data_IF_935558499457
#
_entry.id   IF_935558499457
#
_cell.length_a   1.000
_cell.length_b   1.000
_cell.length_c   1.000
_cell.angle_alpha   90.00
_cell.angle_beta   90.00
_cell.angle_gamma   90.00
#
_symmetry.space_group_name_H-M   'P 1'
#
loop_
_entity.id
_entity.type
_entity.pdbx_description
1 polymer ?
#
# COMPACT_ATOMS: atom_id res chain seq x y z
N UNK A 1 -8.78 8.09 -2.39
CA UNK A 1 -10.21 8.20 -2.31
C UNK A 1 -11.46 7.85 -3.68
N UNK A 2 -10.15 7.60 -4.79
CA UNK A 2 -11.47 6.78 -5.40
C UNK A 2 -11.89 5.25 -5.41
N UNK A 3 -11.22 4.51 -4.61
CA UNK A 3 -11.06 3.28 -4.02
C UNK A 3 -12.10 3.13 -3.43
N UNK A 4 -12.45 3.75 -2.36
CA UNK A 4 -13.72 3.72 -1.95
C UNK A 4 -14.71 4.09 -2.20
N UNK A 5 -15.10 4.39 -3.25
CA UNK A 5 -16.32 4.44 -4.12
C UNK A 5 -17.06 3.23 -4.61
N UNK A 6 -16.07 2.10 -4.71
CA UNK A 6 -16.64 0.25 -5.12
C UNK A 6 -16.43 -0.48 -3.58
N UNK A 7 -16.53 0.75 -2.26
CA UNK A 7 -16.53 -0.62 -0.76
C UNK A 7 -18.46 -0.09 -0.61
N UNK A 8 -19.11 -1.04 -0.28
CA UNK A 8 -20.12 -0.64 0.52
C UNK A 8 -20.57 -1.19 1.31
N UNK A 9 -21.76 -0.75 2.26
CA UNK A 9 -22.11 -1.28 3.18
C UNK A 9 -21.35 -1.17 4.68
N UNK A 10 -20.26 0.12 4.24
CA UNK A 10 -19.31 0.61 5.51
C UNK A 10 -20.81 1.10 7.15
N UNK A 11 -20.07 0.75 7.88
CA UNK A 11 -20.89 1.33 8.88
C UNK A 11 -19.79 2.15 10.40
N UNK A 12 -20.33 2.78 11.64
CA UNK A 12 -19.49 2.65 12.80
C UNK A 12 -18.99 1.13 13.15
N UNK A 13 -19.68 0.27 13.00
CA UNK A 13 -19.18 -1.08 13.52
C UNK A 13 -18.55 -1.86 13.00
N UNK A 14 -18.06 -1.69 11.38
CA UNK A 14 -17.63 -1.66 10.24
C UNK A 14 -15.37 -1.57 10.70
N UNK A 15 -14.76 -2.71 10.60
CA UNK A 15 -13.61 -2.79 10.97
C UNK A 15 -12.45 -2.88 9.55
N UNK A 16 -11.69 -1.68 9.28
CA UNK A 16 -10.75 -1.51 8.14
C UNK A 16 -9.34 -2.15 8.81
N UNK A 17 -8.45 -2.93 8.03
CA UNK A 17 -7.04 -2.94 8.57
C UNK A 17 -5.71 -2.45 7.87
N UNK A 18 -5.09 -1.34 7.79
CA UNK A 18 -4.70 -0.70 6.81
C UNK A 18 -3.04 -1.62 6.83
N UNK A 19 -2.83 -2.43 6.10
CA UNK A 19 -1.79 -3.49 6.26
C UNK A 19 -0.14 -2.41 5.45
N UNK A 20 1.11 -2.32 6.44
CA UNK A 20 1.67 -1.35 6.41
C UNK A 20 1.26 0.22 6.01
N UNK A 21 0.61 0.64 7.10
CA UNK A 21 0.67 1.71 7.46
C UNK A 21 1.24 3.06 7.41
N UNK A 22 2.33 2.19 7.40
CA UNK A 22 3.55 3.36 7.73
C UNK A 22 2.91 4.77 8.81
N UNK A 23 3.47 5.90 8.69
CA UNK A 23 2.97 6.78 10.10
C UNK A 23 1.39 7.46 9.88
N UNK A 24 0.79 6.98 9.08
CA UNK A 24 -0.84 6.54 9.30
C UNK A 24 -1.71 7.33 8.28
N UNK A 25 -1.10 8.30 6.89
CA UNK A 25 -1.78 8.83 6.42
C UNK A 25 -2.86 8.79 5.61
N UNK A 26 -2.64 7.55 4.74
CA UNK A 26 -3.68 6.77 4.31
C UNK A 26 -4.98 6.79 5.55
N UNK A 27 -4.62 6.06 6.68
CA UNK A 27 -5.76 5.70 7.53
C UNK A 27 -6.36 6.93 8.13
N UNK A 28 -5.54 8.12 8.33
CA UNK A 28 -6.02 9.36 8.71
C UNK A 28 -6.85 10.14 7.91
N UNK A 29 -6.74 9.76 6.36
CA UNK A 29 -7.26 10.22 5.10
C UNK A 29 -8.62 9.64 5.18
N UNK A 30 -8.80 8.10 5.03
CA UNK A 30 -9.58 7.20 4.98
C UNK A 30 -10.83 7.48 5.99
N UNK A 31 -10.43 7.98 7.55
CA UNK A 31 -11.44 8.48 8.44
C UNK A 31 -11.87 9.07 8.36
N UNK A 32 -12.02 10.58 7.51
CA UNK A 32 -12.39 11.51 7.45
C UNK A 32 -13.36 11.22 6.76
N UNK A 33 -13.72 10.24 5.72
CA UNK A 33 -15.15 9.74 4.62
C UNK A 33 -15.43 8.35 5.33
N UNK A 34 -14.84 7.49 6.18
CA UNK A 34 -15.84 6.70 6.85
C UNK A 34 -16.04 6.60 8.56
N UNK A 35 -16.85 6.07 9.11
CA UNK A 35 -16.89 6.27 10.27
C UNK A 35 -16.79 4.88 11.25
N UNK A 36 -15.97 4.02 10.19
CA UNK A 36 -15.26 2.35 10.67
C UNK A 36 -14.47 2.69 11.67
N UNK A 37 -13.80 1.63 12.24
CA UNK A 37 -12.98 1.37 13.01
C UNK A 37 -11.54 1.20 12.11
N UNK A 38 -10.37 1.90 12.22
CA UNK A 38 -9.41 2.10 11.39
C UNK A 38 -8.10 1.52 12.52
N UNK A 39 -7.53 0.67 12.10
CA UNK A 39 -6.64 -0.35 12.42
C UNK A 39 -5.40 -0.57 11.59
N UNK A 40 -4.15 0.52 12.13
CA UNK A 40 -3.23 0.38 11.41
C UNK A 40 -2.20 -0.70 11.49
N UNK A 41 -1.82 -1.36 10.72
CA UNK A 41 -0.51 -2.30 11.16
C UNK A 41 0.99 -2.00 9.91
N UNK A 42 2.05 -1.90 11.07
CA UNK A 42 3.49 -1.66 10.45
C UNK A 42 4.75 -2.12 11.15
N UNK A 43 5.49 -2.53 10.99
CA UNK A 43 6.56 -3.54 11.46
C UNK A 43 6.76 -2.25 12.23
N UNK A 44 7.58 -1.29 11.80
CA UNK A 44 8.38 -0.37 12.62
C UNK A 44 7.39 0.56 13.29
N UNK A 45 8.22 0.01 14.59
CA UNK A 45 7.41 1.06 15.80
C UNK A 45 7.75 2.08 16.09
N UNK A 46 8.49 2.83 15.39
CA UNK A 46 8.51 4.45 14.92
C UNK A 46 7.38 4.98 14.35
N UNK A 47 7.23 4.23 13.35
CA UNK A 47 6.06 4.39 12.40
C UNK A 47 4.66 4.57 13.09
N UNK A 48 4.25 3.41 13.69
CA UNK A 48 3.40 3.11 14.61
C UNK A 48 2.93 4.04 15.90
N UNK A 49 4.22 4.87 16.38
CA UNK A 49 4.17 5.80 17.31
C UNK A 49 3.57 7.22 17.44
N UNK A 50 4.71 7.58 15.58
CA UNK A 50 4.22 8.39 15.17
C UNK A 50 2.50 8.58 14.35
N UNK A 51 2.12 7.25 14.04
CA UNK A 51 0.43 6.98 13.77
C UNK A 51 0.13 7.55 15.42
N UNK A 52 0.23 6.97 15.94
CA UNK A 52 -0.56 7.15 17.44
C UNK A 52 -0.82 8.37 17.76
N UNK A 53 0.22 9.16 17.69
CA UNK A 53 0.43 10.49 18.04
C UNK A 53 -0.10 11.09 17.07
N UNK A 54 -0.50 11.12 15.88
CA UNK A 54 -0.98 11.58 14.66
C UNK A 54 -2.56 12.03 15.20
N UNK A 55 -2.97 10.23 15.02
CA UNK A 55 -4.36 10.19 15.56
C UNK A 55 -5.21 10.44 16.78
N UNK A 56 -3.72 10.84 18.13
CA UNK A 56 -4.61 11.55 19.22
C UNK A 56 -4.85 13.22 19.05
N UNK A 57 -3.37 13.78 18.61
CA UNK A 57 -3.70 15.31 17.88
C UNK A 57 -4.89 15.49 17.03
N UNK A 58 -5.37 14.51 16.50
CA UNK A 58 -6.70 14.79 15.31
C UNK A 58 -7.81 14.60 16.23
N UNK A 59 -7.76 14.19 17.64
CA UNK A 59 -9.50 13.26 18.34
C UNK A 59 -9.50 11.98 17.38
N UNK A 60 -8.60 11.74 16.91
CA UNK A 60 -9.39 10.10 16.29
C UNK A 60 -9.42 8.96 16.90
N UNK A 61 -8.27 8.92 17.57
CA UNK A 61 -7.77 7.54 18.52
C UNK A 61 -8.99 7.11 19.56
N UNK A 62 -9.95 7.21 19.20
CA UNK A 62 -11.36 6.22 19.59
C UNK A 62 -11.20 5.13 18.76
N UNK A 63 -10.84 5.58 17.33
CA UNK A 63 -11.47 4.67 15.95
C UNK A 63 -10.43 4.61 15.49
N UNK A 64 -9.24 5.29 15.82
CA UNK A 64 -8.36 5.09 14.86
C UNK A 64 -6.61 5.03 15.34
N UNK A 65 -5.98 3.21 15.30
CA UNK A 65 -5.16 3.34 16.05
C UNK A 65 -3.77 2.98 14.86
N UNK A 66 -2.87 2.51 15.28
CA UNK A 66 -2.00 1.20 14.78
C UNK A 66 -1.25 0.24 15.96
N UNK A 67 -1.02 -0.58 15.45
CA UNK A 67 -0.27 -1.79 16.08
C UNK A 67 0.87 -2.00 15.63
N UNK A 68 1.89 -2.44 16.32
CA UNK A 68 3.12 -3.10 15.72
C UNK A 68 3.10 -4.65 15.08
N UNK A 69 3.24 -5.36 14.15
CA UNK A 69 3.45 -6.48 13.54
C UNK A 69 3.49 -6.99 12.29
N UNK A 70 3.55 -7.47 11.28
CA UNK A 70 3.73 -8.04 10.02
C UNK A 70 2.43 -8.58 9.71
N UNK A 71 2.50 -8.09 8.33
CA UNK A 71 1.61 -8.81 7.24
C UNK A 71 1.35 -10.12 6.94
N UNK A 72 2.15 -10.81 6.99
CA UNK A 72 2.51 -12.16 7.21
C UNK A 72 1.55 -13.18 7.87
N UNK A 73 1.61 -12.74 9.25
CA UNK A 73 0.90 -12.96 10.57
C UNK A 73 0.06 -11.57 11.36
N UNK A 74 -0.87 -11.92 10.58
CA UNK A 74 -1.82 -10.54 11.27
C UNK A 74 -2.45 -11.09 12.88
N UNK A 75 -2.58 -9.76 13.33
CA UNK A 75 -2.87 -10.13 15.05
C UNK A 75 -4.50 -9.53 14.74
N UNK A 76 -5.25 -10.45 14.10
CA UNK A 76 -6.64 -9.99 14.41
C UNK A 76 -7.18 -11.84 14.51
N UNK A 77 -8.55 -11.52 14.59
CA UNK A 77 -9.63 -12.63 14.36
C UNK A 77 -9.65 -13.23 13.60
N UNK A 78 -9.93 -14.21 12.81
CA UNK A 78 -10.47 -15.12 11.79
C UNK A 78 -12.08 -14.18 11.67
N UNK A 79 -12.06 -13.80 10.41
CA UNK A 79 -13.11 -13.33 9.76
C UNK A 79 -14.06 -11.83 10.89
N UNK A 80 -12.84 -10.81 10.87
CA UNK A 80 -13.36 -10.51 12.01
C UNK A 80 -13.13 -8.40 11.24
N UNK A 81 -12.25 -8.75 9.80
CA UNK A 81 -12.38 -7.52 8.73
C UNK A 81 -13.20 -7.17 8.16
N UNK A 82 -13.54 -6.11 7.95
CA UNK A 82 -15.02 -5.90 6.57
C UNK A 82 -13.83 -5.23 5.67
N UNK A 83 -12.95 -4.44 5.92
CA UNK A 83 -11.82 -4.07 4.60
C UNK A 83 -10.69 -4.26 4.86
N UNK A 84 -9.60 -5.03 4.52
CA UNK A 84 -8.05 -5.21 4.03
C UNK A 84 -7.86 -3.66 2.92
N UNK A 85 -6.78 -2.61 3.31
CA UNK A 85 -6.85 -1.65 3.00
C UNK A 85 -4.84 -2.02 2.72
N UNK A 86 -4.34 -1.79 1.83
CA UNK A 86 -2.35 -1.86 1.56
C UNK A 86 -2.11 -0.96 0.39
N UNK A 87 -1.78 -0.07 0.52
CA UNK A 87 -0.78 0.91 -0.81
C UNK A 87 0.55 0.74 -0.60
N UNK A 88 1.57 0.29 -1.79
CA UNK A 88 2.69 0.25 -1.64
C UNK A 88 3.73 -0.58 -1.15
N UNK A 89 3.09 -1.71 -0.63
CA UNK A 89 3.77 -2.88 0.76
C UNK A 89 3.42 -4.12 0.34
N UNK A 90 2.32 -4.49 -1.20
CA UNK A 90 2.08 -5.84 -1.04
C UNK A 90 3.10 -6.34 -1.68
N UNK A 91 4.22 -5.70 -2.59
CA UNK A 91 5.40 -6.53 -3.03
C UNK A 91 6.86 -7.42 -1.90
N UNK A 92 5.52 -6.93 -0.91
CA UNK A 92 6.73 -7.86 0.27
C UNK A 92 6.52 -9.22 0.70
N UNK A 93 5.34 -9.45 0.68
CA UNK A 93 4.77 -11.18 0.52
C UNK A 93 4.26 -11.24 -0.55
N UNK A 94 4.22 -10.80 -1.92
CA UNK A 94 3.75 -10.88 -3.09
C UNK A 94 2.38 -10.70 -2.92
N UNK A 95 1.82 -10.39 -4.23
CA UNK A 95 0.42 -10.20 -4.56
C UNK A 95 -0.79 -11.36 -4.17
N UNK A 96 -0.54 -12.58 -4.72
CA UNK A 96 -0.94 -13.85 -4.67
C UNK A 96 -1.29 -14.31 -3.54
N UNK A 97 0.38 -14.22 -2.34
CA UNK A 97 0.67 -14.90 -1.20
C UNK A 97 -0.07 -14.23 -0.31
N UNK A 98 -0.40 -12.79 -0.72
CA UNK A 98 -1.09 -11.73 0.32
C UNK A 98 -2.38 -11.90 0.76
N UNK A 99 -2.73 -11.82 -0.63
CA UNK A 99 -4.74 -12.49 -0.80
C UNK A 99 -4.82 -13.42 -0.42
N UNK A 100 -4.15 -14.32 -0.60
CA UNK A 100 -4.44 -15.87 0.01
C UNK A 100 -4.54 -15.87 1.72
N UNK A 101 -3.25 -15.07 2.35
CA UNK A 101 -3.38 -14.77 3.88
C UNK A 101 -4.59 -14.33 4.02
N UNK A 102 -4.93 -12.89 3.63
CA UNK A 102 -5.47 -12.24 4.47
C UNK A 102 -7.36 -12.77 4.00
N UNK A 103 -7.58 -13.51 3.16
CA UNK A 103 -8.77 -14.52 2.66
C UNK A 103 -9.19 -14.86 4.06
N UNK A 104 -8.48 -15.77 5.39
CA UNK A 104 -8.56 -15.64 6.55
C UNK A 104 -9.30 -14.88 7.51
N UNK A 105 -8.74 -13.83 7.47
CA UNK A 105 -9.50 -12.42 8.33
C UNK A 105 -10.20 -11.46 8.00
N UNK A 106 -10.66 -11.59 6.49
CA UNK A 106 -12.27 -11.01 6.03
C UNK A 106 -13.18 -11.92 6.31
N UNK A 107 -14.22 -11.17 6.81
CA UNK A 107 -15.58 -11.71 6.84
C UNK A 107 -16.16 -11.89 4.83
N UNK A 108 -16.88 -12.58 5.08
CA UNK A 108 -17.73 -12.93 3.71
C UNK A 108 -18.43 -11.59 3.84
N UNK A 109 -18.54 -11.45 2.05
CA UNK A 109 -18.53 -10.02 2.04
C UNK A 109 -17.97 -8.78 2.03
N UNK A 110 -16.52 -9.25 3.24
CA UNK A 110 -15.87 -8.26 3.07
C UNK A 110 -14.44 -7.82 1.79
N UNK A 111 -14.37 -6.61 1.83
CA UNK A 111 -13.40 -6.16 0.12
C UNK A 111 -12.00 -6.16 0.61
N UNK A 112 -11.21 -6.56 -0.22
CA UNK A 112 -9.86 -5.94 -0.32
C UNK A 112 -9.75 -4.79 -1.02
N UNK A 113 -8.97 -3.82 -0.61
CA UNK A 113 -7.92 -2.83 -1.64
C UNK A 113 -6.74 -2.76 -1.31
N UNK A 114 -6.15 -2.99 -2.65
CA UNK A 114 -4.54 -3.08 -2.15
C UNK A 114 -3.85 -2.51 -3.72
N UNK A 115 -3.08 -1.58 -3.73
CA UNK A 115 -2.09 -1.10 -4.60
C UNK A 115 -0.78 -2.54 -5.10
N UNK A 116 -0.61 -2.72 -6.41
CA UNK A 116 0.33 -3.46 -7.02
C UNK A 116 0.78 -3.11 -7.92
N UNK A 117 2.38 -2.93 -7.75
CA UNK A 117 3.03 -2.61 -9.73
C UNK A 117 2.87 -3.74 -10.64
N UNK A 118 2.25 -3.34 -11.34
CA UNK A 118 1.63 -3.42 -12.86
C UNK A 118 2.19 -3.49 -14.08
N UNK A 119 2.35 -4.11 -14.97
CA UNK A 119 2.49 -3.88 -16.57
C UNK A 119 1.31 -3.36 -16.82
N UNK A 120 1.59 -1.88 -17.38
CA UNK A 120 0.22 -1.20 -18.14
C UNK A 120 0.68 -1.44 -19.89
N UNK A 121 1.64 -2.10 -20.31
CA UNK A 121 1.65 -2.91 -21.66
C UNK A 121 2.24 -3.93 -21.70
N UNK A 122 2.39 -4.39 -23.09
CA UNK A 122 3.02 -5.66 -23.24
C UNK A 122 4.98 -5.73 -23.65
N UNK A 123 5.09 -4.40 -23.57
CA UNK A 123 6.35 -4.28 -23.76
C UNK A 123 7.40 -4.04 -22.63
N UNK A 124 7.90 -4.66 -21.66
CA UNK A 124 8.57 -4.74 -20.40
C UNK A 124 10.16 -4.49 -20.65
N UNK A 125 10.35 -3.40 -20.13
CA UNK A 125 11.97 -2.56 -20.39
C UNK A 125 12.84 -3.13 -19.41
N UNK A 126 13.72 -4.16 -19.40
CA UNK A 126 14.83 -4.83 -19.00
C UNK A 126 14.87 -4.18 -18.18
N UNK A 127 15.31 -2.93 -18.13
CA UNK A 127 15.79 -2.09 -16.71
C UNK A 127 14.25 -2.09 -15.50
N UNK A 128 13.40 -1.95 -15.88
CA UNK A 128 12.50 -1.80 -14.88
C UNK A 128 12.26 -3.29 -14.48
N UNK A 129 12.34 -4.47 -15.03
CA UNK A 129 12.39 -6.03 -14.96
C UNK A 129 13.71 -5.68 -13.96
N UNK A 130 15.04 -5.90 -14.10
CA UNK A 130 15.78 -5.74 -12.85
C UNK A 130 15.54 -5.33 -12.18
N UNK A 131 15.72 -3.89 -11.81
CA UNK A 131 14.87 -2.60 -10.73
C UNK A 131 13.83 -3.65 -10.02
N UNK A 132 12.84 -4.16 -10.26
CA UNK A 132 11.67 -4.77 -8.81
C UNK A 132 12.46 -6.24 -8.86
N UNK A 133 12.84 -7.15 -9.73
CA UNK A 133 13.68 -8.15 -9.37
C UNK A 133 14.37 -8.48 -8.36
N UNK A 134 15.49 -7.38 -8.34
CA UNK A 134 16.82 -6.69 -7.72
C UNK A 134 16.02 -6.45 -6.33
N UNK A 135 14.68 -5.95 -6.22
CA UNK A 135 14.13 -5.55 -4.86
C UNK A 135 13.51 -7.05 -4.82
N UNK A 136 13.23 -7.72 -4.82
CA UNK A 136 12.65 -9.01 -4.67
C UNK A 136 11.30 -9.13 -5.15
N UNK A 137 10.89 -8.28 -5.78
CA UNK A 137 9.51 -8.02 -6.25
C UNK A 137 8.92 -8.55 -7.77
N UNK A 138 8.19 -9.17 -7.66
CA UNK A 138 7.55 -9.75 -9.35
C UNK A 138 6.66 -8.77 -9.92
N UNK A 139 6.50 -7.77 -10.98
CA UNK A 139 5.75 -7.42 -11.84
C UNK A 139 4.75 -8.04 -12.96
N UNK A 140 3.48 -8.40 -12.56
CA UNK A 140 2.39 -9.11 -13.15
C UNK A 140 1.83 -8.07 -14.23
N UNK A 141 1.37 -8.13 -15.31
CA UNK A 141 0.41 -7.45 -16.18
C UNK A 141 -0.91 -7.80 -15.40
N UNK A 142 -1.61 -6.70 -15.81
CA UNK A 142 -3.32 -5.85 -14.96
C UNK A 142 -3.90 -7.56 -15.24
N UNK A 143 -4.24 -7.90 -16.18
CA UNK A 143 -4.90 -9.39 -16.28
C UNK A 143 -4.10 -10.36 -15.38
N UNK A 144 -3.49 -10.92 -15.33
CA UNK A 144 -2.24 -11.62 -14.99
C UNK A 144 -2.96 -11.76 -13.21
N UNK A 145 -2.78 -10.57 -12.61
CA UNK A 145 -3.23 -9.94 -11.64
C UNK A 145 -4.89 -10.24 -11.22
N UNK A 146 -5.61 -9.80 -11.96
CA UNK A 146 -7.56 -9.97 -12.38
C UNK A 146 -7.40 -11.74 -12.27
N UNK A 147 -6.71 -12.11 -12.95
CA UNK A 147 -6.73 -14.01 -13.32
C UNK A 147 -6.52 -14.36 -11.53
N UNK A 148 -5.23 -13.80 -11.05
CA UNK A 148 -5.25 -14.14 -9.25
C UNK A 148 -5.99 -13.97 -8.44
N UNK A 149 -6.72 -12.67 -8.72
CA UNK A 149 -7.99 -12.53 -7.82
C UNK A 149 -8.76 -13.28 -7.63
N UNK A 150 -9.23 -14.01 -9.02
CA UNK A 150 -10.28 -15.09 -9.06
C UNK A 150 -9.85 -16.17 -8.56
N UNK A 151 -8.73 -16.47 -9.18
CA UNK A 151 -8.20 -17.95 -8.54
C UNK A 151 -7.71 -17.69 -6.80
N UNK A 152 -8.05 -16.71 -6.60
CA UNK A 152 -7.67 -16.37 -4.72
C UNK A 152 -8.88 -16.56 -4.04
N UNK A 153 -10.39 -16.80 -5.03
CA UNK A 153 -11.72 -17.04 -4.38
C UNK A 153 -12.06 -15.74 -4.10
N UNK A 154 -12.08 -14.63 -4.93
CA UNK A 154 -12.44 -12.80 -4.64
C UNK A 154 -13.23 -12.84 -5.77
N UNK A 155 -14.39 -12.02 -6.22
CA UNK A 155 -14.97 -11.31 -7.16
C UNK A 155 -14.39 -10.39 -7.40
N UNK A 156 -14.13 -9.91 -8.49
CA UNK A 156 -13.01 -8.69 -8.96
C UNK A 156 -13.96 -7.80 -9.22
N UNK A 157 -13.86 -6.51 -8.25
CA UNK A 157 -15.15 -5.44 -8.42
C UNK A 157 -14.46 -4.18 -9.40
N UNK A 158 -13.35 -4.01 -8.97
CA UNK A 158 -12.75 -2.81 -9.89
C UNK A 158 -11.23 -2.65 -9.51
N UNK A 159 -10.36 -2.53 -10.89
CA UNK A 159 -9.25 -2.01 -10.60
C UNK A 159 -8.91 -0.15 -11.56
N UNK A 160 -7.92 0.35 -11.29
CA UNK A 160 -7.40 1.45 -12.44
C UNK A 160 -6.22 1.81 -11.62
N UNK A 161 -5.61 2.22 -12.72
CA UNK A 161 -4.02 2.53 -12.35
C UNK A 161 -4.17 4.04 -12.13
N UNK A 162 -2.79 4.03 -10.82
CA UNK A 162 -2.93 5.27 -10.54
C UNK A 162 -2.19 6.85 -11.17
N UNK A 163 -2.96 7.94 -11.18
CA UNK A 163 -2.39 8.76 -12.17
C UNK A 163 -0.48 9.21 -11.64
N UNK A 164 -0.02 9.67 -12.66
CA UNK A 164 1.58 10.14 -12.80
C UNK A 164 1.98 11.13 -11.34
N UNK A 165 0.71 11.89 -10.84
CA UNK A 165 0.76 12.88 -9.70
C UNK A 165 0.61 11.67 -8.60
N UNK A 166 0.27 10.68 -8.31
CA UNK A 166 0.45 10.04 -7.16
C UNK A 166 2.30 9.80 -7.20
N UNK A 167 2.50 9.20 -7.79
CA UNK A 167 4.27 8.79 -7.93
C UNK A 167 4.40 10.40 -7.61
N UNK A 168 4.41 11.02 -8.48
CA UNK A 168 5.40 12.64 -8.69
C UNK A 168 5.00 13.10 -7.70
N UNK A 169 4.32 13.76 -7.33
CA UNK A 169 3.91 15.03 -6.85
C UNK A 169 3.64 14.73 -5.07
N UNK A 170 2.78 13.42 -4.74
CA UNK A 170 2.83 13.00 -3.38
C UNK A 170 3.83 11.77 -3.06
N UNK A 171 4.62 11.04 -3.49
CA UNK A 171 5.81 10.52 -2.99
C UNK A 171 7.24 10.70 -3.44
N UNK A 172 7.45 10.77 -4.37
CA UNK A 172 8.72 10.84 -5.23
C UNK A 172 9.30 12.62 -4.68
N UNK A 173 8.13 13.22 -5.21
CA UNK A 173 8.89 15.01 -4.97
C UNK A 173 9.19 14.96 -3.14
N UNK A 174 8.32 14.82 -1.95
CA UNK A 174 8.31 15.23 -0.96
C UNK A 174 9.55 13.91 -0.17
N UNK A 175 9.66 12.62 -0.82
CA UNK A 175 10.99 11.98 -0.28
C UNK A 175 12.38 12.23 -0.58
N UNK A 176 12.45 12.94 -1.83
CA UNK A 176 13.71 13.58 -2.56
C UNK A 176 14.09 15.03 -1.79
N UNK A 177 13.20 15.69 -1.39
CA UNK A 177 12.99 16.57 -0.89
C UNK A 177 13.60 16.64 1.09
N UNK A 178 12.73 15.61 1.78
CA UNK A 178 13.61 14.79 2.46
C UNK A 178 14.93 14.25 2.45
N UNK A 179 15.12 13.64 1.33
CA UNK A 179 16.21 12.61 1.47
C UNK A 179 17.20 14.43 1.52
N UNK A 180 17.36 14.89 0.41
CA UNK A 180 18.10 16.37 0.18
C UNK A 180 18.68 16.34 1.65
N UNK A 181 17.18 17.13 2.93
CA UNK A 181 17.68 17.60 3.59
C UNK A 181 18.43 16.97 4.69
N UNK A 182 18.35 15.34 5.23
CA UNK A 182 18.77 14.13 5.59
C UNK A 182 20.42 14.68 5.28
N UNK A 183 20.75 14.21 3.65
CA UNK A 183 22.18 14.18 3.59
C UNK A 183 23.11 15.37 3.63
N UNK A 184 22.32 16.46 3.61
CA UNK A 184 22.91 18.18 4.73
C UNK A 184 23.24 17.36 5.57
N UNK A 185 22.47 16.95 6.40
CA UNK A 185 22.43 16.90 8.30
C UNK A 185 23.74 16.05 8.42
N UNK A 186 23.69 15.10 7.14
CA UNK A 186 24.54 13.62 7.73
C UNK A 186 25.94 14.05 6.08
N UNK A 187 26.42 14.90 5.88
CA UNK A 187 27.23 14.47 5.01
C UNK A 187 28.33 13.25 4.94
N UNK A 188 29.19 12.93 5.81
CA UNK A 188 29.87 11.60 5.95
C UNK A 188 28.84 10.48 5.83
N UNK A 189 27.85 10.45 5.85
CA UNK A 189 27.32 9.27 6.14
C UNK A 189 27.39 8.18 4.55
N UNK A 190 27.65 7.09 4.62
CA UNK A 190 27.89 6.18 3.19
C UNK A 190 26.79 5.58 3.16
N UNK A 191 25.60 5.41 4.04
CA UNK A 191 24.22 5.19 3.89
C UNK A 191 23.60 5.71 3.45
N UNK A 192 23.39 7.07 4.00
CA UNK A 192 22.51 7.88 3.29
C UNK A 192 23.00 8.29 1.86
N UNK A 193 24.43 8.31 1.42
CA UNK A 193 24.59 8.74 0.15
C UNK A 193 24.32 7.54 -0.70
N UNK A 194 24.29 6.11 -0.69
CA UNK A 194 23.73 5.22 -1.09
C UNK A 194 22.19 5.22 -1.22
N UNK A 195 21.07 5.50 -0.43
CA UNK A 195 20.00 6.18 -0.16
C UNK A 195 19.68 6.68 -1.43
N UNK A 196 20.52 8.08 -0.94
CA UNK A 196 20.05 9.01 -1.94
C UNK A 196 20.33 8.52 -3.14
N UNK A 197 21.36 7.95 -3.53
CA UNK A 197 21.54 7.21 -5.11
C UNK A 197 20.48 6.47 -5.62
N UNK A 198 20.20 5.91 -4.83
CA UNK A 198 18.98 4.40 -5.32
C UNK A 198 17.62 5.15 -5.34
N UNK A 199 17.25 5.91 -4.43
CA UNK A 199 16.32 6.67 -5.06
C UNK A 199 15.98 7.89 -6.01
N UNK A 200 17.06 8.40 -6.24
CA UNK A 200 17.74 9.21 -7.86
C UNK A 200 17.42 8.21 -8.97
N UNK A 201 17.84 7.25 -8.99
CA UNK A 201 17.34 5.88 -10.11
C UNK A 201 16.30 5.50 -9.74
N UNK A 202 15.44 5.08 -8.81
CA UNK A 202 14.45 5.18 -9.23
C UNK A 202 13.37 6.27 -9.46
N UNK A 203 13.35 7.40 -9.49
CA UNK A 203 12.71 8.28 -9.78
C UNK A 203 13.39 8.61 -11.57
N UNK A 204 14.47 8.36 -11.76
CA UNK A 204 14.76 8.82 -13.01
C UNK A 204 14.07 7.22 -14.13
N UNK A 205 14.00 5.56 -13.20
CA UNK A 205 13.44 4.69 -14.36
C UNK A 205 12.16 5.21 -14.14
N UNK A 206 11.31 5.83 -12.99
CA UNK A 206 10.22 6.12 -13.53
C UNK A 206 9.44 6.77 -14.26
N UNK A 207 10.57 8.23 -14.26
CA UNK A 207 9.97 9.56 -15.51
C UNK A 207 10.66 8.79 -16.25
N UNK A 208 11.31 7.64 -16.94
CA UNK A 208 11.71 7.28 -18.09
C UNK A 208 10.63 6.50 -18.65
N UNK A 209 9.48 5.57 -17.80
CA UNK A 209 9.17 4.12 -17.89
C UNK A 209 7.73 4.24 -17.52
N UNK A 210 7.37 5.43 -16.97
CA UNK A 210 5.87 5.46 -16.60
C UNK A 210 5.00 4.65 -17.22
N UNK A 211 4.75 4.95 -18.68
CA UNK A 211 3.80 4.41 -19.72
C UNK A 211 4.26 2.71 -19.39
N UNK A 212 4.76 2.54 -19.31
CA UNK A 212 5.00 0.41 -19.91
C UNK A 212 4.40 0.53 -18.41
N UNK A 213 5.12 0.61 -16.71
CA UNK A 213 4.64 0.63 -15.73
C UNK A 213 3.78 1.34 -14.65
N UNK A 214 3.16 1.20 -13.09
CA UNK A 214 2.46 1.32 -13.08
C UNK A 214 2.06 1.27 -11.61
N UNK A 215 1.59 1.64 -10.04
CA UNK A 215 0.49 1.17 -9.46
C UNK A 215 -0.82 0.56 -9.93
N UNK A 216 -1.07 -0.02 -9.67
CA UNK A 216 -2.62 0.18 -10.20
C UNK A 216 -3.39 -0.62 -8.74
N UNK A 217 -4.47 -0.11 -8.40
CA UNK A 217 -5.42 -0.02 -7.31
C UNK A 217 -6.05 -1.25 -8.01
N UNK A 218 -6.15 -2.59 -6.84
CA UNK A 218 -7.40 -3.53 -7.24
C UNK A 218 -8.71 -3.85 -6.13
N UNK A 219 -9.43 -4.09 -5.95
CA UNK A 219 -10.86 -4.14 -5.40
C UNK A 219 -11.60 -5.48 -5.93
N UNK A 220 -11.53 -6.25 -4.42
CA UNK A 220 -12.40 -7.76 -4.62
C UNK A 220 -13.13 -7.59 -3.58
N UNK A 221 -14.13 -8.51 -3.67
CA UNK A 221 -15.18 -8.85 -2.64
C UNK A 221 -14.81 -10.38 -2.18
N UNK A 222 -14.84 -10.82 -0.75
CA UNK A 222 -14.77 -12.23 -0.63
C UNK A 222 -16.05 -12.79 -0.63
N UNK A 223 -16.62 -13.96 -1.07
CA UNK A 223 -17.87 -14.61 -0.93
C UNK A 223 -17.47 -15.07 -0.18
#
# INVERSE_FOLDING_TARGET
MQALHFIEGLDEHSVLANLGCGTGGESLLLARYMPSTIIGLDMFEDFVSAFNQQALNLNLSSRVKAVVGKMEELPFEPLSLDVIWSEGVLDAPGFKAGLLNWQNYLKRGGYFAVTSPSWLTSEHPTEVEKFWSDAGCTIDSIEDNLATIRACGYTYIASFVLPEYCWMDNYYIPRQNAIQKLSEKYPESKTMSEFAKQNTYEVELYKQFHKHYGYVFYIGLKE
#
